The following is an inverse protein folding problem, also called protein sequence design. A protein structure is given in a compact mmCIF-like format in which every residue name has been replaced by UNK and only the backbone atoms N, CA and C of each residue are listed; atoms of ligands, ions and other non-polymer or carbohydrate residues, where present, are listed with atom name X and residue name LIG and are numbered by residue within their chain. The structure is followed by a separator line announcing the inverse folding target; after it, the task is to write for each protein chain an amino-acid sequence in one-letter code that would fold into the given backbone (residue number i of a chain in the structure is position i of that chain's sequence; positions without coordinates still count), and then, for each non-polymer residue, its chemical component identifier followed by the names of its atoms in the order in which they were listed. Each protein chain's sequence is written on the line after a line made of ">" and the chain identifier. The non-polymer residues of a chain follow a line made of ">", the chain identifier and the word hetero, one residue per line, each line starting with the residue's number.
data_IF_731626457417
#
_entry.id   IF_731626457417
#
_cell.length_a   1.000
_cell.length_b   1.000
_cell.length_c   1.000
_cell.angle_alpha   90.00
_cell.angle_beta   90.00
_cell.angle_gamma   90.00
#
_symmetry.space_group_name_H-M   'P 1'
#
loop_
_entity.id
_entity.type
_entity.pdbx_description
1 polymer ?
#
# COMPACT_ATOMS: atom_id res chain seq x y z
N UNK A 1 17.61 -15.87 25.88
CA UNK A 1 18.36 -14.22 26.04
C UNK A 1 18.30 -13.66 24.80
N UNK A 2 17.27 -12.80 24.28
CA UNK A 2 17.14 -12.40 23.27
C UNK A 2 18.19 -10.87 22.75
N UNK A 3 19.42 -11.13 22.09
CA UNK A 3 20.01 -9.69 21.41
C UNK A 3 18.74 -9.24 20.85
N UNK A 4 18.28 -8.15 21.33
CA UNK A 4 17.82 -7.16 20.30
C UNK A 4 19.13 -6.30 19.60
N UNK A 5 19.43 -6.63 18.46
CA UNK A 5 19.81 -5.93 17.30
C UNK A 5 19.91 -4.62 17.42
N UNK A 6 20.70 -4.09 17.95
CA UNK A 6 21.24 -2.42 18.08
C UNK A 6 20.68 -2.02 16.53
N UNK A 7 19.75 -1.43 16.50
CA UNK A 7 19.51 -0.26 15.10
C UNK A 7 20.74 0.38 14.61
N UNK A 8 21.40 0.13 13.60
CA UNK A 8 22.42 0.61 12.97
C UNK A 8 22.81 1.73 12.87
N UNK A 9 23.72 2.61 13.00
CA UNK A 9 23.69 4.12 12.97
C UNK A 9 23.12 4.54 11.75
N UNK A 10 22.70 5.77 11.87
CA UNK A 10 22.63 6.81 10.66
C UNK A 10 23.72 6.93 10.57
N UNK A 11 24.26 6.42 9.02
CA UNK A 11 25.36 6.92 8.54
C UNK A 11 24.92 7.45 6.93
N UNK A 12 25.31 8.90 6.65
CA UNK A 12 24.83 9.54 5.85
C UNK A 12 24.84 9.01 4.56
N UNK A 13 26.01 8.49 4.25
CA UNK A 13 26.83 7.62 3.49
C UNK A 13 26.19 6.38 2.71
N UNK A 14 25.68 5.81 3.86
CA UNK A 14 24.54 4.75 4.01
C UNK A 14 23.91 5.00 3.51
N UNK A 15 22.86 5.74 4.09
CA UNK A 15 21.70 6.43 3.55
C UNK A 15 21.25 6.64 1.95
N UNK A 16 22.43 7.56 1.68
CA UNK A 16 22.55 8.21 0.56
C UNK A 16 22.78 6.90 -0.91
N UNK A 17 23.56 5.71 -0.16
CA UNK A 17 23.82 4.57 -1.02
C UNK A 17 22.13 3.94 -0.90
N UNK A 18 21.73 3.67 0.13
CA UNK A 18 20.38 2.65 -0.18
C UNK A 18 19.52 3.77 -0.46
N UNK A 19 19.51 4.90 -0.69
CA UNK A 19 18.55 5.76 -1.49
C UNK A 19 18.45 5.62 -2.83
N UNK A 20 19.80 5.71 -3.15
CA UNK A 20 20.52 5.37 -4.66
C UNK A 20 20.35 4.04 -5.25
N UNK A 21 20.23 3.35 -4.37
CA UNK A 21 19.90 1.82 -5.31
C UNK A 21 18.61 1.51 -4.95
N UNK A 22 17.57 2.26 -4.01
CA UNK A 22 16.26 2.07 -3.88
C UNK A 22 15.80 3.05 -5.55
N UNK A 23 16.63 4.48 -5.76
CA UNK A 23 15.55 4.77 -7.00
C UNK A 23 16.11 3.42 -8.24
N UNK A 24 17.30 3.09 -7.91
CA UNK A 24 17.63 2.47 -8.92
C UNK A 24 16.72 0.77 -9.64
N UNK A 25 16.10 0.60 -8.54
CA UNK A 25 14.96 -0.29 -8.50
C UNK A 25 13.88 -0.05 -9.15
N UNK A 26 13.60 1.17 -9.20
CA UNK A 26 12.31 1.96 -10.16
C UNK A 26 12.34 1.96 -11.25
N UNK A 27 13.47 1.83 -12.09
CA UNK A 27 13.78 1.19 -13.42
C UNK A 27 13.56 0.01 -13.55
N UNK A 28 14.07 -0.93 -12.57
CA UNK A 28 14.20 -2.37 -12.93
C UNK A 28 12.04 -2.90 -12.94
N UNK A 29 11.68 -2.41 -12.11
CA UNK A 29 10.23 -2.46 -11.45
C UNK A 29 9.70 -2.00 -12.98
N UNK A 30 10.16 -0.65 -13.11
CA UNK A 30 9.52 -0.28 -14.60
C UNK A 30 9.72 -1.34 -15.58
N UNK A 31 10.86 -1.77 -16.49
CA UNK A 31 10.98 -2.40 -17.08
C UNK A 31 10.09 -4.44 -16.90
N UNK A 32 10.37 -4.56 -15.85
CA UNK A 32 9.40 -5.81 -15.12
C UNK A 32 7.82 -5.50 -15.77
N UNK A 33 7.78 -4.47 -15.28
CA UNK A 33 6.07 -3.97 -15.63
C UNK A 33 5.57 -4.11 -17.32
N UNK A 34 6.68 -3.61 -17.72
CA UNK A 34 6.46 -3.40 -19.31
C UNK A 34 6.81 -5.13 -19.97
N UNK A 35 7.27 -5.66 -19.22
CA UNK A 35 7.50 -7.23 -19.76
C UNK A 35 6.15 -7.88 -19.27
N UNK A 36 5.44 -7.38 -18.32
CA UNK A 36 4.50 -8.05 -17.92
C UNK A 36 3.09 -7.72 -18.48
N UNK A 37 3.24 -6.40 -19.52
CA UNK A 37 1.99 -6.21 -19.77
C UNK A 37 1.99 -6.84 -21.51
N UNK A 38 3.11 -6.63 -21.83
CA UNK A 38 3.77 -7.13 -22.96
C UNK A 38 3.21 -8.87 -23.00
N UNK A 39 3.32 -9.87 -22.25
CA UNK A 39 3.30 -10.93 -21.81
C UNK A 39 2.11 -11.48 -21.33
N UNK A 40 1.25 -10.45 -21.11
CA UNK A 40 0.04 -10.50 -20.39
C UNK A 40 -1.01 -11.86 -20.34
N UNK A 41 -0.70 -11.85 -21.77
CA UNK A 41 -1.97 -13.23 -22.45
C UNK A 41 -1.05 -14.16 -21.57
N UNK A 42 0.30 -14.56 -22.05
CA UNK A 42 1.19 -15.65 -21.54
C UNK A 42 0.93 -15.59 -20.22
N UNK A 43 0.65 -14.96 -19.25
CA UNK A 43 0.62 -15.34 -17.67
C UNK A 43 -0.94 -14.89 -17.23
N UNK A 44 -1.31 -14.48 -18.10
CA UNK A 44 -2.73 -14.95 -17.97
C UNK A 44 -3.20 -16.40 -17.85
N UNK A 45 -2.80 -16.61 -19.02
CA UNK A 45 -2.94 -18.50 -20.05
C UNK A 45 -2.59 -18.97 -18.56
N UNK A 46 -0.86 -19.19 -18.30
CA UNK A 46 -0.30 -19.87 -17.34
C UNK A 46 -1.15 -19.81 -15.47
N UNK A 47 -1.73 -18.89 -16.04
CA UNK A 47 -2.57 -18.99 -14.15
C UNK A 47 -3.57 -19.39 -14.21
N UNK A 48 -4.53 -19.72 -15.44
CA UNK A 48 -5.32 -20.55 -15.98
C UNK A 48 -4.73 -21.67 -15.88
N UNK A 49 -4.00 -21.94 -16.48
CA UNK A 49 -3.43 -23.52 -17.26
C UNK A 49 -3.46 -24.48 -15.47
N UNK A 50 -2.32 -23.31 -14.37
CA UNK A 50 -2.29 -23.87 -13.19
C UNK A 50 -3.56 -24.41 -12.50
N UNK A 51 -4.60 -23.61 -12.82
CA UNK A 51 -6.42 -23.43 -11.76
C UNK A 51 -6.84 -24.38 -12.60
N UNK A 52 -7.30 -25.02 -13.64
CA UNK A 52 -7.90 -25.94 -14.15
C UNK A 52 -7.81 -27.18 -13.75
N UNK A 53 -6.25 -27.75 -13.84
CA UNK A 53 -7.00 -29.07 -12.85
C UNK A 53 -7.49 -29.23 -11.90
N UNK A 54 -7.14 -28.19 -11.19
CA UNK A 54 -7.69 -27.65 -9.49
C UNK A 54 -9.62 -27.27 -9.69
N UNK A 55 -10.24 -26.82 -10.73
CA UNK A 55 -11.43 -26.63 -10.70
C UNK A 55 -12.15 -27.73 -10.66
N UNK A 56 -11.92 -28.87 -11.70
CA UNK A 56 -12.09 -30.58 -11.79
C UNK A 56 -12.59 -31.01 -10.20
N UNK A 57 -12.10 -30.42 -8.97
CA UNK A 57 -12.28 -31.09 -7.65
C UNK A 57 -13.75 -30.11 -7.45
N UNK A 58 -14.62 -29.34 -7.40
CA UNK A 58 -15.59 -28.51 -7.50
C UNK A 58 -16.69 -29.94 -8.23
N UNK A 59 -17.66 -30.10 -6.79
CA UNK A 59 -18.88 -31.20 -6.94
C UNK A 59 -19.62 -30.73 -8.80
N UNK A 60 -20.45 -31.73 -9.14
CA UNK A 60 -20.89 -31.52 -10.35
C UNK A 60 -22.60 -31.56 -10.04
N UNK A 61 -22.42 -31.92 -9.23
CA UNK A 61 -23.98 -31.99 -8.28
C UNK A 61 -23.99 -31.78 -6.66
N UNK A 62 -25.44 -31.34 -6.50
CA UNK A 62 -25.72 -30.77 -5.11
C UNK A 62 -27.26 -31.35 -4.70
N UNK A 63 -27.29 -32.59 -4.07
CA UNK A 63 -28.68 -33.02 -4.30
C UNK A 63 -29.08 -33.84 -5.77
N UNK A 64 -30.12 -32.62 -5.92
CA UNK A 64 -30.89 -33.19 -7.43
C UNK A 64 -30.19 -31.87 -8.60
N UNK A 65 -29.81 -31.22 -7.85
CA UNK A 65 -29.27 -29.75 -8.54
C UNK A 65 -27.94 -30.04 -9.24
N UNK A 66 -27.98 -29.81 -10.77
CA UNK A 66 -26.57 -30.11 -11.31
C UNK A 66 -25.95 -28.69 -11.46
N UNK A 67 -24.51 -28.69 -10.89
CA UNK A 67 -23.83 -27.37 -10.51
C UNK A 67 -23.14 -27.53 -12.19
N UNK A 68 -22.50 -26.35 -12.58
CA UNK A 68 -21.65 -25.93 -13.12
C UNK A 68 -20.63 -24.96 -13.01
N UNK A 69 -19.87 -25.10 -13.62
CA UNK A 69 -18.67 -23.50 -13.45
C UNK A 69 -18.64 -22.91 -14.86
N UNK A 70 -18.98 -21.70 -14.57
CA UNK A 70 -19.25 -20.50 -15.76
C UNK A 70 -17.89 -19.55 -15.52
N UNK A 71 -17.35 -18.92 -16.75
CA UNK A 71 -17.00 -17.71 -16.82
C UNK A 71 -17.05 -16.50 -17.20
N UNK A 72 -17.25 -15.72 -16.54
CA UNK A 72 -18.00 -14.21 -17.16
C UNK A 72 -16.66 -13.27 -17.33
N UNK A 73 -16.36 -12.63 -18.11
CA UNK A 73 -15.53 -11.11 -18.41
C UNK A 73 -16.22 -10.40 -18.09
N UNK A 74 -15.64 -9.51 -17.24
CA UNK A 74 -16.27 -8.29 -16.23
C UNK A 74 -15.42 -7.36 -17.13
N UNK A 75 -16.72 -6.24 -17.49
CA UNK A 75 -15.82 -5.03 -18.47
C UNK A 75 -17.01 -3.73 -17.45
N UNK A 76 -17.03 -3.84 -15.84
CA UNK A 76 -17.75 -2.88 -14.91
C UNK A 76 -17.26 -2.10 -14.33
N UNK A 77 -17.65 -1.04 -13.90
CA UNK A 77 -15.98 -0.20 -12.95
C UNK A 77 -15.60 -0.70 -11.76
N UNK A 78 -15.83 -2.44 -11.40
CA UNK A 78 -16.10 -2.53 -10.29
C UNK A 78 -14.95 -4.07 -10.31
N UNK A 79 -15.09 -4.20 -11.66
CA UNK A 79 -14.42 -5.78 -11.54
C UNK A 79 -13.60 -5.39 -13.45
N UNK A 80 -12.71 -4.71 -13.56
CA UNK A 80 -12.73 -4.28 -15.30
C UNK A 80 -11.21 -4.87 -15.26
N UNK A 81 -11.95 -5.83 -16.68
CA UNK A 81 -10.89 -6.78 -17.16
C UNK A 81 -11.13 -8.32 -16.58
N UNK A 82 -11.57 -8.16 -15.54
CA UNK A 82 -11.24 -9.42 -14.60
C UNK A 82 -12.51 -10.81 -15.45
N UNK A 83 -11.64 -12.08 -15.21
CA UNK A 83 -12.27 -12.93 -15.17
C UNK A 83 -12.91 -13.41 -14.08
N UNK A 84 -14.25 -13.79 -14.00
CA UNK A 84 -15.09 -14.07 -12.87
C UNK A 84 -15.17 -15.43 -13.16
N UNK A 85 -15.34 -16.61 -12.22
CA UNK A 85 -15.47 -17.89 -12.07
C UNK A 85 -16.41 -17.94 -11.15
N UNK A 86 -17.81 -18.80 -11.49
CA UNK A 86 -18.63 -18.60 -10.18
C UNK A 86 -19.29 -20.34 -10.54
N UNK A 87 -19.92 -20.91 -9.74
CA UNK A 87 -20.54 -22.13 -9.66
C UNK A 87 -22.13 -22.13 -9.76
N UNK A 88 -22.48 -21.82 -10.63
CA UNK A 88 -24.15 -21.76 -10.94
C UNK A 88 -24.60 -23.53 -10.89
N UNK A 89 -26.23 -23.14 -10.50
CA UNK A 89 -27.16 -24.24 -10.25
C UNK A 89 -28.20 -23.36 -11.23
N UNK A 90 -29.40 -24.58 -11.13
CA UNK A 90 -30.93 -23.36 -11.49
C UNK A 90 -31.45 -22.32 -9.98
N UNK A 91 -31.04 -22.57 -9.04
CA UNK A 91 -31.61 -21.81 -8.18
C UNK A 91 -29.88 -20.73 -7.62
N UNK A 92 -29.04 -21.07 -7.58
CA UNK A 92 -27.65 -20.35 -7.25
C UNK A 92 -27.00 -19.63 -8.13
N UNK A 93 -25.88 -19.05 -7.48
CA UNK A 93 -24.88 -18.77 -8.19
C UNK A 93 -23.79 -18.21 -7.08
N UNK A 94 -22.82 -18.97 -7.28
CA UNK A 94 -21.37 -18.83 -6.39
C UNK A 94 -20.38 -18.11 -6.71
N UNK A 95 -20.19 -17.12 -6.29
CA UNK A 95 -18.33 -16.56 -6.77
C UNK A 95 -17.50 -17.28 -6.54
N UNK A 96 -16.71 -17.25 -7.12
CA UNK A 96 -15.59 -18.76 -6.30
C UNK A 96 -14.35 -17.50 -6.57
N UNK A 97 -14.01 -16.43 -7.49
CA UNK A 97 -13.43 -15.08 -6.77
C UNK A 97 -13.21 -14.62 -5.55
N UNK A 98 -14.31 -14.95 -4.85
CA UNK A 98 -14.77 -13.79 -3.90
C UNK A 98 -14.68 -14.90 -2.48
N UNK A 99 -14.75 -15.97 -2.54
CA UNK A 99 -14.86 -17.17 -1.71
C UNK A 99 -13.87 -17.31 -0.30
N UNK A 100 -14.28 -17.09 0.43
CA UNK A 100 -13.36 -17.37 1.56
C UNK A 100 -13.11 -18.59 2.09
N UNK A 101 -11.87 -18.86 2.57
CA UNK A 101 -11.48 -20.94 2.79
C UNK A 101 -12.87 -21.47 3.39
N UNK A 102 -13.21 -20.71 4.28
CA UNK A 102 -14.25 -21.74 5.20
C UNK A 102 -15.46 -21.79 4.17
N UNK A 103 -16.03 -20.97 3.45
CA UNK A 103 -16.76 -21.54 2.22
C UNK A 103 -16.46 -22.53 1.03
N UNK A 104 -15.34 -22.18 0.94
CA UNK A 104 -14.64 -23.43 -0.48
C UNK A 104 -14.63 -24.69 0.24
N UNK A 105 -14.43 -24.61 1.79
CA UNK A 105 -14.45 -25.87 2.77
C UNK A 105 -15.83 -26.53 2.47
N UNK A 106 -16.92 -25.36 2.65
CA UNK A 106 -18.52 -25.99 2.46
C UNK A 106 -18.61 -26.46 1.22
N UNK A 107 -17.93 -25.78 -0.08
CA UNK A 107 -18.54 -26.19 -1.09
C UNK A 107 -17.66 -27.73 -1.69
N UNK A 108 -16.37 -27.94 -1.07
CA UNK A 108 -15.67 -29.04 -1.48
C UNK A 108 -15.70 -30.26 -0.89
N UNK A 109 -16.15 -29.88 0.59
CA UNK A 109 -16.51 -30.98 1.64
C UNK A 109 -17.18 -32.02 1.58
N UNK A 110 -17.40 -32.25 0.46
CA UNK A 110 -18.50 -33.50 -0.22
C UNK A 110 -17.46 -34.63 -0.78
N UNK A 111 -16.51 -33.88 -1.71
CA UNK A 111 -15.74 -34.58 -2.65
C UNK A 111 -13.76 -34.61 -2.61
N UNK A 112 -13.46 -33.75 -1.38
CA UNK A 112 -11.95 -33.85 -1.66
C UNK A 112 -11.45 -33.54 0.10
N UNK A 113 -10.34 -34.11 0.30
CA UNK A 113 -9.24 -33.84 1.53
C UNK A 113 -9.06 -32.25 1.52
N UNK A 114 -8.75 -31.97 3.10
CA UNK A 114 -8.44 -30.12 3.56
C UNK A 114 -7.08 -30.13 2.90
N UNK A 115 -6.14 -31.04 1.87
CA UNK A 115 -5.11 -30.44 1.22
C UNK A 115 -5.75 -29.96 0.54
N UNK A 116 -6.21 -30.25 -0.35
CA UNK A 116 -6.73 -29.66 -1.79
C UNK A 116 -7.46 -28.73 -1.91
N UNK A 117 -8.35 -28.92 -0.94
CA UNK A 117 -9.25 -27.60 -0.16
C UNK A 117 -7.82 -26.27 -0.14
N UNK A 118 -6.68 -26.37 0.43
CA UNK A 118 -6.09 -25.34 0.67
C UNK A 118 -5.46 -24.99 -0.73
N UNK A 119 -4.59 -26.32 -1.51
CA UNK A 119 -4.66 -25.96 -2.79
C UNK A 119 -5.35 -24.78 -3.61
N UNK A 120 -6.64 -25.51 -3.42
CA UNK A 120 -7.95 -24.77 -4.41
C UNK A 120 -8.09 -23.26 -3.82
N UNK A 121 -7.84 -22.62 -2.47
CA UNK A 121 -7.70 -21.47 -1.63
C UNK A 121 -6.98 -21.56 -2.28
N UNK A 122 -5.36 -21.42 -2.32
CA UNK A 122 -4.30 -20.64 -2.31
C UNK A 122 -4.48 -20.23 -4.39
N UNK A 123 -4.80 -21.24 -4.99
CA UNK A 123 -4.43 -21.04 -6.43
C UNK A 123 -6.13 -19.65 -6.73
N UNK A 124 -6.94 -19.96 -6.31
CA UNK A 124 -7.46 -18.91 -6.60
C UNK A 124 -7.87 -17.15 -6.01
N UNK A 125 -6.52 -17.46 -4.90
CA UNK A 125 -5.94 -16.54 -4.32
C UNK A 125 -4.96 -15.79 -5.27
N UNK A 126 -4.19 -16.75 -6.14
CA UNK A 126 -2.92 -16.12 -6.96
C UNK A 126 -4.18 -15.50 -7.91
N UNK A 127 -4.92 -15.88 -9.00
CA UNK A 127 -5.90 -15.95 -9.93
C UNK A 127 -6.67 -14.54 -9.22
N UNK A 128 -6.97 -14.21 -8.19
CA UNK A 128 -7.69 -13.12 -7.68
C UNK A 128 -6.71 -11.90 -7.72
N UNK A 129 -5.21 -12.35 -7.04
CA UNK A 129 -4.25 -11.06 -7.31
C UNK A 129 -3.88 -10.97 -8.75
N UNK A 130 -3.76 -11.62 -9.40
CA UNK A 130 -3.88 -11.49 -11.24
C UNK A 130 -5.10 -10.67 -11.52
N UNK A 131 -6.11 -10.99 -11.70
CA UNK A 131 -7.23 -9.73 -11.76
C UNK A 131 -7.36 -8.90 -11.15
N UNK A 132 -6.50 -8.64 -9.80
CA UNK A 132 -6.51 -7.30 -8.96
C UNK A 132 -5.88 -6.55 -9.58
N UNK A 133 -4.34 -6.71 -10.51
CA UNK A 133 -3.32 -6.47 -10.87
C UNK A 133 -4.11 -5.65 -12.48
N UNK A 134 -4.42 -6.45 -13.07
CA UNK A 134 -5.12 -6.19 -14.27
C UNK A 134 -6.22 -5.49 -13.91
N UNK A 135 -7.21 -4.99 -13.18
CA UNK A 135 -7.92 -3.93 -12.99
C UNK A 135 -7.74 -2.58 -12.28
N UNK A 136 -6.36 -2.98 -11.86
CA UNK A 136 -5.46 -1.22 -11.62
C UNK A 136 -5.13 -0.89 -12.56
N UNK A 137 -5.09 -1.68 -13.98
CA UNK A 137 -4.46 -0.80 -15.58
C UNK A 137 -5.68 0.33 -15.61
N UNK A 138 -6.86 -0.31 -15.38
CA UNK A 138 -7.59 0.78 -15.55
C UNK A 138 -7.63 2.30 -14.98
N UNK A 139 -6.89 2.37 -13.57
CA UNK A 139 -6.36 3.73 -13.47
C UNK A 139 -5.72 4.61 -14.91
N UNK A 140 -5.12 3.95 -15.52
CA UNK A 140 -4.18 4.91 -16.87
C UNK A 140 -5.69 5.06 -17.48
N UNK A 141 -6.84 4.93 -17.47
CA UNK A 141 -7.74 5.40 -18.29
C UNK A 141 -8.44 4.99 -19.39
N UNK A 142 -7.18 3.44 -19.65
CA UNK A 142 -7.49 2.92 -20.79
C UNK A 142 -8.72 1.83 -20.98
N UNK A 143 -9.40 1.91 -21.64
CA UNK A 143 -10.59 1.02 -22.02
C UNK A 143 -10.27 -0.14 -22.32
N UNK A 144 -10.85 -1.41 -21.45
CA UNK A 144 -10.74 -3.18 -21.70
C UNK A 144 -11.53 -3.08 -23.02
N UNK A 145 -10.90 -3.85 -24.46
CA UNK A 145 -11.51 -3.93 -25.25
C UNK A 145 -12.35 -4.88 -25.24
N UNK A 146 -13.34 -4.51 -26.17
CA UNK A 146 -14.38 -5.52 -26.32
C UNK A 146 -14.14 -6.88 -26.68
N UNK A 147 -14.27 -8.06 -25.77
CA UNK A 147 -14.51 -9.23 -26.30
C UNK A 147 -15.11 -9.39 -27.49
N UNK A 148 -14.08 -10.07 -27.93
CA UNK A 148 -15.34 -11.21 -29.44
C UNK A 148 -16.42 -11.62 -29.30
N UNK A 149 -17.47 -11.58 -30.45
CA UNK A 149 -18.95 -12.05 -29.84
C UNK A 149 -18.88 -13.83 -29.71
N UNK A 150 -18.10 -14.27 -30.15
CA UNK A 150 -18.02 -16.06 -30.50
C UNK A 150 -16.77 -16.37 -30.00
N UNK A 151 -17.11 -17.98 -29.67
CA UNK A 151 -15.79 -18.93 -29.27
C UNK A 151 -15.45 -18.70 -27.43
N UNK A 152 -14.72 -19.78 -26.70
CA UNK A 152 -14.65 -19.83 -25.51
C UNK A 152 -14.53 -18.45 -24.58
N UNK A 153 -15.29 -18.18 -23.64
CA UNK A 153 -15.01 -17.01 -23.11
C UNK A 153 -13.84 -17.17 -22.47
N UNK A 154 -12.97 -17.75 -21.80
CA UNK A 154 -11.27 -17.96 -21.72
C UNK A 154 -11.15 -17.56 -22.35
N UNK A 155 -10.76 -18.19 -24.15
CA UNK A 155 -9.92 -17.79 -25.13
C UNK A 155 -10.44 -16.05 -25.09
N UNK A 156 -11.51 -15.77 -25.66
CA UNK A 156 -11.91 -14.38 -25.69
C UNK A 156 -11.25 -13.38 -24.74
N UNK A 157 -11.10 -13.63 -23.03
CA UNK A 157 -10.59 -13.28 -22.51
C UNK A 157 -8.67 -13.00 -22.62
N UNK A 158 -8.58 -14.12 -23.36
CA UNK A 158 -7.16 -13.93 -23.59
C UNK A 158 -6.87 -13.09 -24.64
N UNK A 159 -7.30 -13.21 -25.40
CA UNK A 159 -7.04 -12.31 -26.45
C UNK A 159 -7.32 -10.84 -26.47
N UNK A 160 -8.48 -10.59 -25.74
CA UNK A 160 -9.21 -8.93 -24.98
C UNK A 160 -7.68 -8.72 -24.22
N UNK A 161 -6.79 -9.53 -23.37
CA UNK A 161 -5.67 -9.52 -22.78
C UNK A 161 -4.37 -8.88 -23.26
N UNK A 162 -3.89 -9.82 -24.54
CA UNK A 162 -3.23 -9.31 -25.23
C UNK A 162 -2.86 -7.88 -25.74
N UNK A 163 -4.43 -7.36 -26.52
CA UNK A 163 -4.08 -5.95 -26.92
C UNK A 163 -4.73 -4.93 -26.00
N UNK A 164 -5.18 -5.35 -24.71
CA UNK A 164 -5.00 -4.34 -23.55
C UNK A 164 -3.56 -4.56 -23.00
N UNK A 165 -2.98 -4.95 -22.73
CA UNK A 165 -1.61 -4.97 -22.31
C UNK A 165 -0.73 -3.96 -23.59
N UNK A 166 -0.65 -4.01 -24.83
CA UNK A 166 -0.15 -3.30 -25.41
C UNK A 166 -0.70 -2.11 -25.47
N UNK A 167 -1.87 -1.63 -25.16
CA UNK A 167 -2.26 -0.57 -25.32
C UNK A 167 -1.92 -0.02 -24.06
N UNK A 168 -1.58 -0.60 -22.84
CA UNK A 168 -1.56 -0.09 -21.46
C UNK A 168 0.25 0.56 -21.53
N UNK A 169 1.12 -0.07 -22.26
CA UNK A 169 2.56 0.01 -22.03
C UNK A 169 2.82 1.81 -22.57
N UNK A 170 2.06 2.31 -23.43
CA UNK A 170 2.67 4.09 -23.12
C UNK A 170 1.90 4.85 -21.88
N UNK A 171 0.66 4.39 -21.23
CA UNK A 171 0.52 4.84 -20.23
C UNK A 171 1.07 4.68 -19.03
N UNK A 172 1.76 3.69 -19.01
CA UNK A 172 2.51 2.53 -18.00
C UNK A 172 4.24 3.91 -17.89
N UNK A 173 4.27 4.14 -19.31
CA UNK A 173 5.51 4.49 -19.64
C UNK A 173 5.35 6.42 -19.14
N UNK A 174 4.49 6.81 -19.60
CA UNK A 174 3.98 8.13 -18.96
C UNK A 174 4.02 8.48 -17.68
N UNK A 175 3.42 6.95 -16.63
CA UNK A 175 2.97 7.22 -15.12
C UNK A 175 4.52 7.36 -14.73
N UNK A 176 5.47 6.28 -15.40
CA UNK A 176 6.78 6.70 -14.59
C UNK A 176 7.56 8.01 -14.96
N UNK A 177 7.74 8.22 -15.63
CA UNK A 177 7.97 9.95 -16.21
C UNK A 177 7.65 10.47 -15.37
N UNK A 178 5.59 10.55 -14.88
CA UNK A 178 4.99 11.59 -14.32
C UNK A 178 5.81 11.37 -12.59
N UNK A 179 6.20 10.10 -12.29
CA UNK A 179 6.37 9.12 -11.23
C UNK A 179 8.27 10.03 -10.88
N UNK A 180 8.71 9.99 -11.97
CA UNK A 180 10.39 10.27 -11.72
C UNK A 180 9.83 11.76 -11.51
N UNK A 181 9.40 12.84 -12.70
CA UNK A 181 9.41 14.28 -12.31
C UNK A 181 8.88 14.38 -10.66
N UNK A 182 7.73 14.09 -10.38
CA UNK A 182 7.46 14.18 -9.05
C UNK A 182 8.03 13.77 -7.92
N UNK A 183 8.96 13.11 -8.33
CA UNK A 183 9.94 12.24 -7.16
C UNK A 183 10.81 13.69 -7.11
N UNK A 184 11.76 13.97 -8.17
CA UNK A 184 12.59 15.16 -8.11
C UNK A 184 11.97 16.31 -7.66
N UNK A 185 10.86 16.99 -7.81
CA UNK A 185 9.97 17.32 -7.49
C UNK A 185 10.11 17.63 -5.84
N UNK A 186 9.83 16.00 -5.62
CA UNK A 186 9.51 16.12 -3.27
C UNK A 186 10.86 16.19 -3.54
N UNK A 187 12.08 15.58 -3.77
CA UNK A 187 13.51 15.79 -3.04
C UNK A 187 13.33 17.34 -2.63
N UNK A 188 13.47 18.07 -3.39
CA UNK A 188 13.38 19.95 -4.20
C UNK A 188 12.83 20.15 -2.64
N UNK A 189 11.34 19.86 -3.06
CA UNK A 189 10.51 20.23 -1.77
C UNK A 189 10.64 19.80 0.01
N UNK A 190 11.10 18.77 0.32
CA UNK A 190 11.43 18.09 1.09
C UNK A 190 13.19 19.08 1.84
N UNK A 191 14.14 19.27 0.97
CA UNK A 191 15.27 19.62 1.14
C UNK A 191 14.99 21.15 1.55
N UNK A 192 14.18 22.09 0.64
CA UNK A 192 14.11 23.34 1.05
C UNK A 192 12.91 23.41 2.67
N UNK A 193 12.21 22.63 2.53
CA UNK A 193 11.51 22.10 4.26
C UNK A 193 12.20 21.92 5.41
N UNK A 194 13.27 21.10 4.87
CA UNK A 194 14.22 20.78 6.10
C UNK A 194 15.33 21.39 6.31
N UNK A 195 15.46 22.74 4.68
CA UNK A 195 16.37 23.94 4.96
C UNK A 195 15.60 24.61 6.00
N UNK A 196 14.46 25.30 6.03
CA UNK A 196 13.17 26.48 6.34
C UNK A 196 13.73 25.52 8.35
N UNK A 197 13.84 24.21 8.17
CA UNK A 197 13.76 23.81 10.06
C UNK A 197 14.99 24.13 10.47
N UNK A 198 16.35 24.30 10.09
CA UNK A 198 17.71 24.79 10.50
C UNK A 198 18.33 23.60 10.70
N UNK A 199 19.46 23.81 11.63
CA UNK A 199 20.43 22.80 12.04
C UNK A 199 19.10 21.55 13.24
N UNK A 200 19.67 20.46 12.65
CA UNK A 200 19.33 19.46 13.27
C UNK A 200 19.52 19.19 14.87
N UNK A 201 18.56 19.63 15.48
CA UNK A 201 18.39 19.20 16.96
C UNK A 201 17.31 18.60 17.86
N UNK A 202 17.54 18.33 19.40
CA UNK A 202 16.81 17.94 20.28
C UNK A 202 15.23 18.68 19.62
N UNK A 203 13.74 18.02 19.33
CA UNK A 203 12.85 18.52 18.47
C UNK A 203 12.99 19.05 17.46
N UNK A 204 14.24 19.08 16.89
CA UNK A 204 13.82 19.32 15.29
C UNK A 204 12.87 18.55 14.74
N UNK A 205 11.98 19.07 13.49
CA UNK A 205 11.19 18.73 12.74
C UNK A 205 11.58 18.19 11.38
N UNK A 206 11.37 17.17 10.82
CA UNK A 206 12.21 16.54 9.85
C UNK A 206 11.14 16.13 8.55
N UNK A 207 11.69 16.43 7.63
CA UNK A 207 11.14 15.04 6.34
C UNK A 207 11.82 14.30 5.74
N UNK A 208 11.44 12.88 5.95
CA UNK A 208 12.75 12.15 5.56
C UNK A 208 11.57 10.87 4.71
N UNK A 209 12.03 10.44 3.79
CA UNK A 209 11.67 9.11 3.26
C UNK A 209 11.92 7.82 4.46
N UNK A 210 10.89 6.94 4.39
CA UNK A 210 11.15 5.43 4.57
C UNK A 210 12.15 4.46 3.23
N UNK A 211 12.99 4.29 3.79
CA UNK A 211 13.83 3.89 2.86
C UNK A 211 13.77 1.99 3.09
N UNK A 212 13.14 1.28 2.45
CA UNK A 212 12.90 -0.08 2.79
C UNK A 212 13.61 -0.70 1.46
N UNK A 213 14.33 -1.56 1.69
CA UNK A 213 15.69 -2.22 0.67
C UNK A 213 14.50 -2.92 -0.32
N UNK A 214 13.22 -3.68 0.19
CA UNK A 214 12.74 -4.57 -1.10
C UNK A 214 11.43 -3.85 -1.28
N UNK A 215 11.00 -2.54 -1.39
CA UNK A 215 10.23 -1.55 -2.01
C UNK A 215 11.03 -2.02 -3.39
N UNK A 216 9.58 -1.88 -4.20
CA UNK A 216 10.46 -1.97 -5.74
C UNK A 216 10.09 -0.31 -6.14
N UNK A 217 9.19 0.34 -5.97
CA UNK A 217 9.26 2.06 -5.88
C UNK A 217 9.89 2.74 -5.72
N UNK A 218 11.05 2.37 -4.74
CA UNK A 218 12.11 3.39 -4.36
C UNK A 218 11.73 3.52 -2.94
N UNK A 219 12.11 4.57 -2.51
CA UNK A 219 11.58 5.16 -0.75
C UNK A 219 10.26 6.04 -0.88
N UNK A 220 9.81 5.17 0.16
CA UNK A 220 8.51 5.57 0.38
C UNK A 220 7.97 6.24 1.64
N UNK A 221 6.66 6.76 1.72
CA UNK A 221 6.10 7.31 3.03
C UNK A 221 6.95 8.42 3.27
N UNK A 222 6.90 9.70 2.64
CA UNK A 222 7.42 10.89 3.18
C UNK A 222 6.43 11.38 4.14
N UNK A 223 7.76 11.66 5.08
CA UNK A 223 6.59 11.84 6.59
C UNK A 223 7.67 13.13 7.43
N UNK A 224 6.79 13.47 7.73
CA UNK A 224 6.71 15.10 9.00
C UNK A 224 7.25 14.25 10.52
N UNK A 225 8.52 13.85 10.70
CA UNK A 225 8.95 13.19 12.33
C UNK A 225 9.60 14.17 12.72
N UNK A 226 9.93 14.25 14.10
CA UNK A 226 10.11 15.00 14.91
C UNK A 226 11.71 14.26 16.10
N UNK A 227 12.84 14.69 16.09
CA UNK A 227 13.74 14.40 16.45
C UNK A 227 13.67 14.06 18.02
N UNK A 228 13.54 13.05 18.61
CA UNK A 228 13.25 12.78 19.89
C UNK A 228 14.81 12.31 20.98
N UNK A 229 15.72 11.62 20.63
CA UNK A 229 17.12 11.57 20.76
C UNK A 229 18.04 11.46 19.85
N UNK A 230 19.14 12.76 19.99
CA UNK A 230 20.36 12.48 20.01
C UNK A 230 21.48 11.73 20.71
N UNK A 231 21.78 10.39 19.84
CA UNK A 231 23.40 9.89 20.83
C UNK A 231 24.40 10.89 20.24
N UNK A 232 25.09 11.32 21.66
CA UNK A 232 26.35 12.52 21.38
C UNK A 232 27.43 11.37 20.61
N UNK A 233 27.18 10.27 21.43
CA UNK A 233 28.72 9.36 20.97
C UNK A 233 28.63 8.48 19.63
N UNK A 234 27.65 7.91 19.38
CA UNK A 234 27.48 7.95 18.07
C UNK A 234 26.66 9.00 16.85
N UNK A 235 26.23 9.84 17.36
CA UNK A 235 25.40 11.07 16.15
C UNK A 235 24.10 10.57 15.78
N UNK A 236 23.70 9.12 16.00
CA UNK A 236 22.67 8.45 16.00
C UNK A 236 21.34 9.33 16.44
N UNK A 237 20.17 9.22 15.55
CA UNK A 237 19.24 10.36 15.82
C UNK A 237 17.84 9.24 15.79
N UNK A 238 16.70 9.12 16.90
CA UNK A 238 15.76 8.76 16.93
C UNK A 238 14.58 9.72 16.61
N UNK A 239 13.93 9.12 15.92
CA UNK A 239 12.61 9.52 15.30
C UNK A 239 11.54 9.49 15.90
N UNK A 240 10.36 10.45 16.20
CA UNK A 240 8.69 10.00 16.65
C UNK A 240 8.25 10.90 15.39
N UNK A 241 7.03 9.45 14.67
CA UNK A 241 5.70 10.16 13.59
C UNK A 241 5.74 11.42 14.37
N UNK A 242 5.10 12.58 13.85
CA UNK A 242 4.32 13.63 13.82
C UNK A 242 3.20 12.59 14.59
N UNK A 243 2.08 12.02 14.07
CA UNK A 243 0.91 11.69 15.02
C UNK A 243 1.56 10.99 16.79
N UNK A 244 2.61 10.09 16.55
CA UNK A 244 2.95 9.72 17.80
C UNK A 244 3.28 10.78 18.49
N UNK A 245 4.14 11.76 18.36
CA UNK A 245 4.68 12.45 18.95
C UNK A 245 3.53 13.66 19.43
N UNK A 246 2.56 13.37 18.61
CA UNK A 246 1.42 14.58 19.27
C UNK A 246 0.46 14.14 20.26
N UNK A 247 0.42 12.43 20.07
CA UNK A 247 -0.02 11.80 21.58
C UNK A 247 0.59 11.82 22.13
N UNK A 248 2.08 11.69 22.45
CA UNK A 248 2.95 12.34 23.34
C UNK A 248 2.93 13.29 23.89
N UNK A 249 2.88 14.45 23.15
CA UNK A 249 2.26 15.50 24.09
C UNK A 249 1.08 15.72 24.34
N UNK A 250 0.34 15.00 24.14
CA UNK A 250 -1.40 15.26 24.40
C UNK A 250 -1.30 14.42 26.33
N UNK A 251 -0.42 12.82 26.13
CA UNK A 251 -0.62 12.57 27.01
C UNK A 251 0.34 13.13 28.23
N UNK A 252 1.10 13.81 28.02
CA UNK A 252 1.97 14.39 28.84
C UNK A 252 1.34 15.76 29.38
N UNK A 253 0.21 16.40 28.43
CA UNK A 253 -0.49 17.54 28.55
C UNK A 253 -1.48 17.10 30.13
N UNK A 254 -2.44 15.84 29.82
CA UNK A 254 -3.40 15.52 30.62
C UNK A 254 -2.58 14.67 32.01
N UNK A 255 -1.27 14.58 32.22
CA UNK A 255 -0.68 14.38 32.97
C UNK A 255 -0.51 15.20 33.95
N UNK A 256 -0.13 16.32 33.51
CA UNK A 256 0.16 18.11 34.24
C UNK A 256 -0.94 18.50 34.77
N UNK A 257 -1.97 17.87 33.74
CA UNK A 257 -3.33 19.28 34.12
C UNK A 257 -4.14 17.68 35.32
N UNK A 258 -3.98 16.61 35.61
CA UNK A 258 -4.07 15.65 36.27
C UNK A 258 -2.98 16.11 37.54
N UNK A 259 -1.83 16.51 37.47
CA UNK A 259 -0.96 16.55 38.49
C UNK A 259 -1.31 17.90 39.21
N UNK A 260 -1.89 19.11 38.89
CA UNK A 260 -2.20 19.91 39.14
C UNK A 260 -3.75 19.93 40.08
N UNK A 261 -4.77 18.68 39.04
CA UNK A 261 -5.86 18.64 40.06
C UNK A 261 -5.87 18.07 41.16
N UNK A 262 -5.13 16.94 41.36
CA UNK A 262 -4.65 16.04 42.33
C UNK A 262 -3.68 16.30 43.41
N UNK A 263 -3.09 17.05 43.05
CA UNK A 263 -1.80 17.81 44.00
C UNK A 263 -0.91 16.44 44.28
N UNK A 264 -0.51 15.26 43.36
CA UNK A 264 0.37 14.26 43.19
C UNK A 264 0.35 13.76 42.11
N UNK A 265 1.82 13.51 41.82
CA UNK A 265 2.06 12.55 40.55
C UNK A 265 0.98 11.47 40.24
N UNK A 266 -0.24 11.60 38.71
CA UNK A 266 -0.96 11.30 38.72
C UNK A 266 -0.40 9.52 38.20
N UNK A 267 -0.89 8.45 38.78
CA UNK A 267 -1.12 7.02 38.18
C UNK A 267 -1.15 6.50 36.64
N UNK A 268 -0.60 5.85 36.20
CA UNK A 268 -0.82 5.26 34.63
C UNK A 268 -2.01 5.28 34.47
N UNK A 269 -2.93 4.37 34.97
CA UNK A 269 -4.24 4.10 35.09
C UNK A 269 -5.14 5.26 35.01
N UNK A 270 -5.08 6.28 35.78
CA UNK A 270 -5.53 7.88 35.45
C UNK A 270 -5.25 8.52 34.22
N UNK A 271 -4.60 8.46 33.69
CA UNK A 271 -3.96 9.35 32.71
C UNK A 271 -4.24 8.32 31.41
N UNK A 272 -4.59 7.13 31.59
CA UNK A 272 -5.22 6.24 30.47
C UNK A 272 -7.19 6.38 30.73
N UNK A 273 -7.22 6.74 31.56
CA UNK A 273 -8.82 6.58 31.66
C UNK A 273 -9.32 8.10 31.24
N UNK A 274 -8.35 9.39 31.65
CA UNK A 274 -8.54 10.47 31.23
C UNK A 274 -8.66 10.65 29.69
N UNK A 275 -7.56 9.72 29.42
CA UNK A 275 -7.40 9.79 27.82
C UNK A 275 -8.55 8.97 27.01
N UNK A 276 -8.96 7.96 27.19
CA UNK A 276 -10.37 7.04 27.07
C UNK A 276 -11.55 8.21 27.11
N UNK A 277 -11.71 9.03 28.23
CA UNK A 277 -13.00 10.41 28.60
C UNK A 277 -12.76 10.79 27.11
N UNK A 278 -12.04 11.13 26.43
CA UNK A 278 -11.32 11.94 25.72
C UNK A 278 -11.75 11.41 24.25
N UNK A 279 -13.14 12.04 23.64
CA UNK A 279 -13.41 11.28 22.32
C UNK A 279 -12.14 11.06 21.28
N UNK A 280 -12.08 9.70 20.81
CA UNK A 280 -10.80 8.84 19.95
C UNK A 280 -10.79 9.82 18.86
N UNK A 281 -10.03 10.79 18.76
CA UNK A 281 -9.90 11.36 17.27
C UNK A 281 -8.41 11.02 16.95
N UNK A 282 -8.12 10.57 15.57
CA UNK A 282 -7.24 10.30 15.35
C UNK A 282 -5.80 11.46 14.88
N UNK A 283 -4.89 11.47 15.52
CA UNK A 283 -3.70 12.77 15.36
C UNK A 283 -3.55 12.27 13.88
N UNK A 284 -3.64 13.89 13.34
CA UNK A 284 -3.04 14.49 11.65
C UNK A 284 -1.70 14.48 11.77
N UNK A 285 -1.44 13.69 10.43
CA UNK A 285 0.03 13.66 10.19
C UNK A 285 1.14 15.42 10.18
N UNK A 286 0.35 16.38 9.86
CA UNK A 286 0.78 17.54 9.32
C UNK A 286 1.01 18.39 10.94
N UNK A 287 2.07 19.21 10.79
CA UNK A 287 2.46 20.31 11.83
C UNK A 287 1.42 20.72 12.34
N UNK A 288 1.51 20.96 13.83
CA UNK A 288 0.18 22.14 14.12
C UNK A 288 0.87 23.20 15.05
N UNK A 289 0.37 24.18 15.68
CA UNK A 289 1.07 25.17 16.40
C UNK A 289 1.88 24.49 17.78
N UNK A 290 0.47 23.66 18.13
CA UNK A 290 1.52 23.25 19.33
C UNK A 290 2.32 22.64 19.50
N UNK A 291 2.34 21.57 17.99
CA UNK A 291 3.99 20.99 17.85
C UNK A 291 4.83 21.58 17.95
N UNK A 292 4.65 23.19 16.97
CA UNK A 292 5.47 24.07 16.85
C UNK A 292 6.35 24.97 18.31
N UNK A 293 5.15 25.12 19.33
CA UNK A 293 5.85 25.32 20.21
C UNK A 293 6.40 24.61 20.80
N UNK A 294 6.05 23.29 21.16
CA UNK A 294 6.86 22.16 21.78
C UNK A 294 8.07 22.19 21.07
N UNK A 295 8.38 22.26 20.05
CA UNK A 295 9.72 22.14 18.98
C UNK A 295 10.61 23.24 19.16
N UNK A 296 10.08 24.39 19.92
CA UNK A 296 10.51 25.74 20.06
C UNK A 296 11.02 26.45 18.89
N UNK A 297 10.00 26.54 18.33
CA UNK A 297 10.06 27.46 16.92
C UNK A 297 9.34 28.52 16.53
N UNK A 298 8.42 28.97 18.00
CA UNK A 298 7.34 29.96 18.03
C UNK A 298 7.51 31.09 16.83
N UNK A 299 8.80 31.59 16.60
CA UNK A 299 9.17 32.91 16.08
C UNK A 299 8.90 32.46 14.21
N UNK A 300 8.81 31.00 14.01
CA UNK A 300 8.71 30.57 12.59
C UNK A 300 7.54 30.30 12.51
N UNK A 301 6.53 30.23 12.96
CA UNK A 301 4.84 29.88 12.82
C UNK A 301 4.68 30.31 11.42
N UNK A 302 4.67 31.22 10.72
CA UNK A 302 4.45 31.22 9.66
C UNK A 302 5.30 30.39 8.38
N UNK A 303 6.47 30.64 8.67
CA UNK A 303 7.14 30.24 7.75
C UNK A 303 7.51 28.63 7.48
N UNK A 304 7.14 28.16 9.24
CA UNK A 304 6.76 26.45 8.91
C UNK A 304 5.73 26.20 8.60
N UNK A 305 3.97 26.88 8.23
CA UNK A 305 3.33 26.17 7.70
C UNK A 305 3.33 26.38 6.49
N UNK A 306 4.06 27.68 5.73
CA UNK A 306 4.17 28.05 4.26
C UNK A 306 5.30 26.67 3.81
N UNK A 307 6.10 26.51 4.50
CA UNK A 307 7.28 25.13 4.09
C UNK A 307 6.52 24.18 4.30
N UNK A 308 5.38 23.72 4.76
CA UNK A 308 4.30 22.55 5.02
C UNK A 308 3.65 22.61 4.00
N UNK A 309 2.95 23.46 3.44
CA UNK A 309 2.07 23.55 2.53
C UNK A 309 2.54 23.80 1.04
N UNK A 310 3.77 24.16 1.03
CA UNK A 310 4.96 23.80 -0.14
C UNK A 310 4.99 22.05 -0.48
N UNK A 311 5.49 21.85 0.37
CA UNK A 311 5.67 20.09 0.78
C UNK A 311 4.44 19.25 0.45
N UNK A 312 2.96 19.74 1.23
CA UNK A 312 1.93 18.98 1.19
C UNK A 312 1.60 19.05 -0.30
N UNK A 313 1.58 19.70 -1.08
CA UNK A 313 1.66 20.34 -2.66
C UNK A 313 1.98 19.33 -3.56
N UNK A 314 2.97 19.19 -3.23
CA UNK A 314 4.08 18.11 -3.68
C UNK A 314 3.91 16.51 -3.61
N UNK A 315 3.51 16.29 -1.96
CA UNK A 315 3.53 15.13 -1.29
C UNK A 315 2.40 14.06 -1.94
N UNK A 316 1.16 14.77 -2.15
CA UNK A 316 -0.27 14.45 -2.70
C UNK A 316 0.01 14.04 -3.71
N UNK A 317 0.32 14.09 -5.12
CA UNK A 317 0.46 13.97 -6.51
C UNK A 317 1.38 13.08 -6.47
N UNK A 318 2.57 12.68 -5.80
CA UNK A 318 3.25 12.32 -5.53
C UNK A 318 2.97 10.58 -5.05
N UNK A 319 2.03 11.13 -3.73
CA UNK A 319 1.55 9.47 -3.36
C UNK A 319 0.76 8.81 -4.26
N UNK A 320 -0.27 9.99 -5.02
CA UNK A 320 -1.20 9.67 -5.72
C UNK A 320 -0.32 8.73 -6.93
N UNK A 321 0.83 8.84 -7.61
CA UNK A 321 1.48 8.51 -8.83
C UNK A 321 1.82 7.71 -7.92
N UNK A 322 2.39 7.12 -7.21
CA UNK A 322 3.12 6.14 -6.42
C UNK A 322 2.31 4.73 -5.96
N UNK A 323 0.86 5.28 -5.31
CA UNK A 323 -0.46 4.55 -5.34
C UNK A 323 -1.07 3.96 -6.74
N UNK A 324 -0.93 4.40 -7.65
CA UNK A 324 -1.28 3.88 -8.93
C UNK A 324 -0.64 2.55 -9.49
N UNK A 325 0.87 3.22 -9.56
CA UNK A 325 1.91 2.09 -9.71
C UNK A 325 2.14 0.81 -8.86
N UNK A 326 2.24 1.24 -7.64
CA UNK A 326 2.02 0.04 -6.56
C UNK A 326 1.04 -0.90 -6.33
N UNK A 327 -0.15 -0.73 -7.22
CA UNK A 327 -1.19 -1.03 -7.26
C UNK A 327 -1.15 -2.33 -9.00
N UNK A 328 0.02 -2.47 -9.45
CA UNK A 328 0.10 -3.36 -10.58
C UNK A 328 1.71 -4.00 -10.09
N UNK A 329 1.50 -4.06 -8.90
CA UNK A 329 2.82 -5.04 -8.01
C UNK A 329 2.34 -5.85 -7.28
N UNK A 330 2.82 -7.23 -7.74
CA UNK A 330 2.17 -8.62 -7.44
C UNK A 330 2.12 -8.96 -5.75
#
# INVERSE_FOLDING_TARGET
>A
MSSTAAASAFDKDAYLSRLAASRARVRETELQLRDWLRLLKEHASKTIMDLEPLLYSFPQQKGEERLRLVYDIHVNKKRYGNLGIAMRSSSSRTDLCNAVPSELMRILHATQDSTKVKQVAAALKAFNRFNARVGALKGFGIGFPQPEERGPVVHRWLNALETYGEQCIPSLEKAFAEFDLLSSGLDDAMLAFNLTMGRIRYRAIRCTYTVDDFDPLGPSCPMLKVVVLINKATGQRRYNEMTDFKKALKRKRIAQELKHGLGRDPEKSEVEDALRALRPRKESEWITKEVIKACYFGRSINQIFEAQENLVAVMQPWTQARNQLRALLP
#
